data_IF_934255551124
#
_entry.id   IF_934255551124
#
_cell.length_a   1.000
_cell.length_b   1.000
_cell.length_c   1.000
_cell.angle_alpha   90.00
_cell.angle_beta   90.00
_cell.angle_gamma   90.00
#
_symmetry.space_group_name_H-M   'P 1'
#
loop_
_entity.id
_entity.type
_entity.pdbx_description
1 polymer ?
#
# COMPACT_ATOMS: atom_id res chain seq x y z
N UNK A 1 11.00 -12.49 -6.79
CA UNK A 1 9.82 -11.18 -6.85
C UNK A 1 10.62 -9.77 -5.91
N UNK A 2 10.14 -8.85 -6.54
CA UNK A 2 10.23 -7.43 -5.76
C UNK A 2 9.30 -7.14 -4.94
N UNK A 3 9.73 -6.12 -4.11
CA UNK A 3 9.13 -5.59 -3.04
C UNK A 3 9.33 -4.03 -2.54
N UNK A 4 8.81 -3.16 -2.99
CA UNK A 4 9.09 -1.63 -2.15
C UNK A 4 8.44 -1.20 -1.63
N UNK A 5 9.11 -0.52 -0.94
CA UNK A 5 8.39 0.07 0.71
C UNK A 5 8.83 -1.34 1.61
N UNK A 6 10.34 -2.26 1.31
CA UNK A 6 10.03 -3.75 1.94
C UNK A 6 10.10 -2.87 3.42
N UNK A 7 10.94 -2.19 4.21
CA UNK A 7 11.47 -2.00 5.21
C UNK A 7 9.62 -0.77 5.99
N UNK A 8 8.89 -0.87 5.34
CA UNK A 8 7.78 -0.14 6.12
C UNK A 8 6.56 -1.48 7.00
N UNK A 9 5.79 -1.08 7.02
CA UNK A 9 4.56 -1.86 8.04
C UNK A 9 4.30 -2.90 7.17
N UNK A 10 3.61 -2.55 5.97
CA UNK A 10 3.45 -3.58 5.08
C UNK A 10 4.19 -4.57 4.82
N UNK A 11 4.97 -3.73 4.17
CA UNK A 11 6.51 -4.38 3.43
C UNK A 11 7.11 -5.52 4.18
N UNK A 12 7.46 -4.84 5.19
CA UNK A 12 8.01 -6.13 6.53
C UNK A 12 7.10 -7.12 6.29
N UNK A 13 5.94 -7.06 6.79
CA UNK A 13 5.16 -8.38 7.07
C UNK A 13 4.93 -9.31 5.49
N UNK A 14 4.69 -8.28 4.75
CA UNK A 14 4.63 -9.46 3.11
C UNK A 14 6.72 -9.89 2.52
N UNK A 15 7.49 -9.07 2.92
CA UNK A 15 8.60 -10.23 3.00
C UNK A 15 8.58 -11.47 3.86
N UNK A 16 8.36 -11.24 4.91
CA UNK A 16 8.75 -11.85 6.10
C UNK A 16 7.75 -13.65 5.27
N UNK A 17 6.10 -13.18 5.00
CA UNK A 17 5.44 -14.02 4.69
C UNK A 17 5.85 -15.16 3.22
N UNK A 18 6.20 -14.18 2.48
CA UNK A 18 7.05 -14.59 1.09
C UNK A 18 8.17 -15.64 1.56
N UNK A 19 8.93 -15.24 2.27
CA UNK A 19 9.79 -15.88 2.44
C UNK A 19 9.59 -17.05 3.39
N UNK A 20 8.70 -16.91 4.38
CA UNK A 20 8.10 -18.21 4.56
C UNK A 20 7.24 -19.71 3.81
N UNK A 21 6.96 -19.17 2.23
CA UNK A 21 6.57 -19.64 1.25
C UNK A 21 8.26 -20.13 0.37
N UNK A 22 9.19 -19.98 0.91
CA UNK A 22 10.17 -19.87 -0.67
C UNK A 22 10.30 -19.27 -1.18
N UNK A 23 10.09 -18.24 -1.28
CA UNK A 23 9.89 -17.34 -2.28
C UNK A 23 10.87 -15.89 -1.92
N UNK A 24 12.04 -16.16 -3.39
CA UNK A 24 13.03 -15.21 -3.07
C UNK A 24 12.62 -13.63 -3.74
N UNK A 25 13.03 -12.88 -2.15
CA UNK A 25 12.44 -11.60 -2.36
C UNK A 25 13.54 -10.33 -2.44
N UNK A 26 13.48 -9.39 -3.40
CA UNK A 26 14.32 -8.23 -3.44
C UNK A 26 13.41 -7.30 -2.96
N UNK A 27 14.18 -6.63 -1.84
CA UNK A 27 13.50 -5.64 -1.00
C UNK A 27 14.17 -4.29 -1.66
N UNK A 28 13.10 -3.42 -1.41
CA UNK A 28 13.95 -2.00 -2.21
C UNK A 28 13.50 -0.94 -1.02
N UNK A 29 13.64 0.04 -0.26
CA UNK A 29 13.50 0.80 0.25
C UNK A 29 14.66 1.61 0.58
N UNK A 30 13.96 3.18 0.77
CA UNK A 30 14.84 3.94 0.82
C UNK A 30 15.30 4.24 2.05
N UNK A 31 15.33 3.51 3.47
CA UNK A 31 15.83 3.08 4.43
C UNK A 31 16.89 2.58 4.32
N UNK A 32 16.96 1.68 3.46
CA UNK A 32 17.97 0.61 3.18
C UNK A 32 18.90 1.65 2.18
N UNK A 33 18.44 2.79 1.85
CA UNK A 33 19.62 3.54 0.49
C UNK A 33 19.31 2.96 -0.93
N UNK A 34 18.19 2.35 -1.23
CA UNK A 34 17.16 1.74 -2.38
C UNK A 34 16.42 2.49 -2.76
N UNK A 35 16.30 3.20 -4.09
CA UNK A 35 15.01 3.83 -4.60
C UNK A 35 14.03 2.60 -4.99
N UNK A 36 12.78 2.84 -4.98
CA UNK A 36 11.74 2.03 -5.99
C UNK A 36 11.97 2.25 -7.62
N UNK A 37 12.48 3.16 -7.94
CA UNK A 37 12.72 3.16 -9.32
C UNK A 37 14.00 2.03 -9.63
N UNK A 38 14.72 1.78 -8.79
CA UNK A 38 15.51 0.67 -8.81
C UNK A 38 14.74 -0.92 -9.73
N UNK A 39 13.82 -0.79 -9.52
CA UNK A 39 12.93 -1.92 -10.19
C UNK A 39 13.14 -1.93 -12.14
N UNK A 40 13.21 -0.76 -12.40
CA UNK A 40 13.21 -0.48 -14.13
C UNK A 40 14.35 -1.34 -14.40
N UNK A 41 15.97 -1.38 -13.30
CA UNK A 41 17.03 -1.72 -13.56
C UNK A 41 16.84 -3.38 -13.48
N UNK A 42 16.37 -3.88 -12.64
CA UNK A 42 16.29 -5.00 -12.38
C UNK A 42 15.21 -6.09 -13.13
N UNK A 43 14.64 -5.16 -13.66
CA UNK A 43 13.50 -6.53 -14.38
C UNK A 43 14.45 -6.25 -16.13
N UNK A 44 15.14 -5.47 -16.33
CA UNK A 44 15.90 -5.84 -17.51
C UNK A 44 16.92 -6.94 -17.07
N UNK A 45 17.09 -7.78 -16.07
CA UNK A 45 17.75 -8.68 -15.80
C UNK A 45 17.09 -9.97 -16.24
N UNK A 46 15.58 -9.50 -15.98
CA UNK A 46 14.41 -10.92 -16.15
C UNK A 46 14.78 -11.63 -14.55
N UNK A 47 14.17 -12.74 -15.09
CA UNK A 47 13.61 -13.68 -13.64
C UNK A 47 12.67 -13.03 -12.41
N UNK A 48 11.76 -11.88 -12.98
CA UNK A 48 10.85 -11.55 -11.94
C UNK A 48 9.75 -11.68 -12.13
N UNK A 49 8.95 -12.25 -11.83
CA UNK A 49 7.46 -12.90 -12.12
C UNK A 49 6.75 -11.90 -11.26
N UNK A 50 6.81 -11.09 -10.39
CA UNK A 50 5.77 -10.21 -9.72
C UNK A 50 6.77 -8.78 -9.17
N UNK A 51 6.45 -7.83 -9.48
CA UNK A 51 6.68 -6.28 -8.03
C UNK A 51 5.39 -6.24 -7.56
N UNK A 52 5.88 -6.23 -6.45
CA UNK A 52 4.77 -5.40 -4.92
C UNK A 52 4.85 -4.49 -4.77
N UNK A 53 4.20 -3.19 -5.77
CA UNK A 53 4.80 -1.60 -5.40
C UNK A 53 3.93 -1.20 -3.89
N UNK A 54 4.62 -1.18 -2.77
CA UNK A 54 4.03 -1.00 -1.74
C UNK A 54 4.83 0.38 -0.91
N UNK A 55 5.61 0.79 -2.02
CA UNK A 55 6.37 2.52 -1.48
C UNK A 55 5.48 3.53 -1.86
N UNK A 56 5.29 4.43 -1.02
CA UNK A 56 4.46 5.48 -1.20
C UNK A 56 4.69 6.64 0.48
N UNK A 57 4.62 7.46 -0.06
CA UNK A 57 4.39 8.66 1.03
C UNK A 57 2.53 8.79 1.31
N UNK A 58 2.38 8.04 2.65
CA UNK A 58 1.04 8.10 3.63
C UNK A 58 0.38 9.03 3.88
N UNK A 59 0.63 10.07 4.25
CA UNK A 59 1.05 11.46 5.32
C UNK A 59 -0.53 12.06 4.08
N UNK A 60 -1.99 11.92 5.44
CA UNK A 60 -3.34 12.40 4.87
C UNK A 60 -3.09 14.47 5.31
N UNK A 61 -2.15 14.17 6.00
CA UNK A 61 -2.04 15.73 6.90
C UNK A 61 -0.65 16.49 6.06
N UNK A 62 -0.79 17.50 5.60
CA UNK A 62 0.42 18.70 5.62
C UNK A 62 1.93 18.47 4.83
N UNK A 63 1.39 16.73 3.92
CA UNK A 63 2.89 16.82 3.10
C UNK A 63 3.15 18.20 2.16
N UNK A 64 4.45 18.17 2.00
CA UNK A 64 5.03 18.15 0.94
C UNK A 64 4.28 17.97 -0.39
N UNK A 65 3.52 19.06 -1.06
CA UNK A 65 2.83 18.52 -2.21
C UNK A 65 3.75 17.90 -3.68
N UNK A 66 5.08 18.74 -3.81
CA UNK A 66 5.86 18.52 -4.74
C UNK A 66 6.21 17.04 -4.45
N UNK A 67 6.43 16.50 -2.82
CA UNK A 67 7.30 15.37 -2.66
C UNK A 67 6.74 13.98 -3.19
N UNK A 68 4.93 14.47 -2.22
CA UNK A 68 3.96 13.49 -2.88
C UNK A 68 4.02 13.09 -4.11
N UNK A 69 3.56 14.05 -5.07
CA UNK A 69 3.83 14.08 -6.57
C UNK A 69 5.19 13.02 -7.02
N UNK A 70 6.57 13.73 -6.63
CA UNK A 70 7.16 12.80 -6.64
C UNK A 70 7.33 11.29 -6.52
N UNK A 71 7.12 11.72 -5.03
CA UNK A 71 7.36 9.52 -4.13
C UNK A 71 6.04 8.94 -4.74
N UNK A 72 4.90 9.40 -5.24
CA UNK A 72 3.59 8.19 -5.49
C UNK A 72 3.37 8.39 -6.63
N UNK A 73 3.20 9.36 -7.28
CA UNK A 73 3.00 9.42 -8.65
C UNK A 73 4.31 9.34 -9.55
N UNK A 74 5.46 9.95 -9.82
CA UNK A 74 5.87 10.09 -10.56
C UNK A 74 6.88 8.19 -10.50
N UNK A 75 7.38 8.39 -8.88
CA UNK A 75 7.58 6.73 -9.09
C UNK A 75 7.32 5.47 -9.80
N UNK A 76 5.33 5.71 -8.97
CA UNK A 76 5.02 4.51 -9.89
C UNK A 76 4.49 4.82 -11.32
N UNK A 77 4.52 5.85 -11.75
CA UNK A 77 4.23 5.85 -13.12
C UNK A 77 5.37 4.65 -13.83
N UNK A 78 6.66 5.07 -12.91
CA UNK A 78 8.21 4.45 -13.65
C UNK A 78 8.49 2.88 -13.46
N UNK A 79 7.64 2.94 -12.45
CA UNK A 79 7.51 0.94 -12.03
C UNK A 79 6.69 0.69 -12.60
N UNK A 80 5.30 1.41 -12.94
CA UNK A 80 4.49 0.41 -13.79
C UNK A 80 5.16 0.23 -15.30
N UNK A 81 5.17 1.32 -15.66
CA UNK A 81 5.55 1.22 -17.27
C UNK A 81 6.91 0.33 -17.30
N UNK A 82 7.51 0.20 -16.05
CA UNK A 82 8.96 -0.64 -16.70
C UNK A 82 7.67 -2.16 -16.66
N UNK A 83 7.07 -2.69 -15.44
CA UNK A 83 6.68 -3.77 -15.36
C UNK A 83 5.34 -4.01 -16.54
N UNK A 84 5.31 -3.40 -17.46
CA UNK A 84 4.43 -3.18 -18.53
C UNK A 84 5.52 -3.79 -19.73
N UNK A 85 6.66 -2.70 -19.97
CA UNK A 85 7.30 -3.03 -20.62
C UNK A 85 7.89 -4.69 -20.56
N UNK A 86 8.31 -5.52 -19.72
CA UNK A 86 8.65 -6.55 -19.02
C UNK A 86 7.90 -7.75 -18.69
N UNK A 87 6.76 -7.32 -19.27
CA UNK A 87 5.45 -7.97 -18.97
C UNK A 87 5.71 -8.89 -17.70
N UNK A 88 5.66 -8.03 -16.80
CA UNK A 88 6.10 -8.49 -15.38
C UNK A 88 4.71 -8.31 -14.57
N UNK A 89 3.94 -9.30 -13.59
CA UNK A 89 2.75 -8.84 -13.28
C UNK A 89 3.17 -7.66 -11.83
N UNK A 90 2.06 -6.41 -11.87
CA UNK A 90 2.40 -5.68 -10.96
C UNK A 90 1.31 -5.66 -10.18
N UNK A 91 1.61 -5.66 -8.99
CA UNK A 91 0.31 -5.64 -7.50
C UNK A 91 0.98 -3.99 -6.71
N UNK A 92 -0.14 -3.08 -6.43
CA UNK A 92 0.24 -2.17 -6.06
C UNK A 92 -0.89 -2.19 -5.15
N UNK A 93 -0.17 -1.15 -3.73
CA UNK A 93 -0.88 -0.64 -2.66
C UNK A 93 -1.94 0.78 -3.24
N UNK A 94 -3.06 -0.06 -3.44
CA UNK A 94 -3.97 1.65 -3.19
C UNK A 94 -4.62 1.71 -2.33
N UNK A 95 -5.70 2.77 -1.67
CA UNK A 95 -6.22 3.24 -0.59
C UNK A 95 -7.47 3.02 -0.64
N UNK A 96 -8.11 2.89 0.49
CA UNK A 96 -9.87 3.72 0.73
C UNK A 96 -10.00 5.24 0.07
N UNK A 97 -8.81 6.02 0.83
CA UNK A 97 -9.59 7.00 -0.09
C UNK A 97 -8.98 7.52 -1.20
N UNK A 98 -8.73 6.41 -1.95
CA UNK A 98 -8.51 6.74 -3.42
C UNK A 98 -10.48 6.56 -4.07
N UNK A 99 -10.56 7.40 -3.25
CA UNK A 99 -12.46 7.95 -3.95
C UNK A 99 -12.52 9.72 -4.45
N UNK A 100 -12.69 9.75 -5.71
CA UNK A 100 -12.76 10.85 -6.47
C UNK A 100 -13.66 11.85 -6.15
N UNK A 101 -14.84 11.30 -5.43
CA UNK A 101 -15.83 12.05 -4.80
C UNK A 101 -15.85 12.35 -3.48
N UNK A 102 -15.14 11.52 -2.44
CA UNK A 102 -15.00 11.88 -1.04
C UNK A 102 -12.95 12.71 -0.72
N UNK A 103 -12.49 12.45 -1.69
CA UNK A 103 -10.81 12.64 -1.62
C UNK A 103 -10.78 14.12 -1.39
N UNK A 104 -9.93 14.33 0.11
CA UNK A 104 -9.39 15.63 0.44
C UNK A 104 -8.25 15.99 0.63
N UNK A 105 -7.10 14.76 0.53
CA UNK A 105 -5.73 15.02 0.50
C UNK A 105 -4.96 14.76 -0.76
N UNK A 106 -4.12 15.12 -0.67
CA UNK A 106 -3.21 14.72 -2.24
C UNK A 106 -2.80 13.48 -1.90
N UNK A 107 -2.46 12.53 -1.21
CA UNK A 107 -2.61 11.47 -1.07
C UNK A 107 -3.55 10.59 -1.50
N UNK A 108 -5.09 10.35 -0.92
CA UNK A 108 -5.98 10.06 -1.77
C UNK A 108 -6.38 10.52 -3.58
N UNK A 109 -5.46 11.43 -3.67
CA UNK A 109 -5.11 11.86 -5.04
C UNK A 109 -4.59 11.42 -5.81
N UNK A 110 -3.24 11.40 -5.08
CA UNK A 110 -2.39 10.28 -5.73
C UNK A 110 -2.50 8.86 -6.10
N UNK A 111 -3.18 7.83 -4.86
CA UNK A 111 -4.14 6.75 -5.61
C UNK A 111 -4.82 6.90 -6.19
N UNK A 112 -5.55 7.40 -6.51
CA UNK A 112 -6.54 7.29 -7.49
C UNK A 112 -6.12 7.52 -8.44
N UNK A 113 -5.21 8.80 -9.30
CA UNK A 113 -4.51 8.69 -9.86
C UNK A 113 -3.33 7.31 -10.60
N UNK A 114 -3.01 6.58 -9.65
CA UNK A 114 -2.25 5.65 -9.83
C UNK A 114 -3.20 4.24 -10.36
N UNK A 115 -4.12 4.46 -9.86
CA UNK A 115 -5.70 3.76 -9.86
C UNK A 115 -5.96 3.74 -11.93
N UNK A 116 -6.10 5.31 -12.33
CA UNK A 116 -6.79 5.18 -13.61
C UNK A 116 -5.10 4.83 -14.28
N UNK A 117 -3.82 5.54 -14.36
CA UNK A 117 -3.06 5.23 -14.81
C UNK A 117 -2.79 3.62 -15.22
N UNK A 118 -2.75 2.77 -14.34
CA UNK A 118 -2.75 1.71 -14.56
C UNK A 118 -3.92 1.10 -15.30
N UNK A 119 -4.76 1.34 -14.62
CA UNK A 119 -6.33 0.32 -15.68
C UNK A 119 -5.74 1.00 -17.13
N UNK A 120 -5.41 2.41 -17.76
CA UNK A 120 -4.99 2.47 -19.18
C UNK A 120 -4.02 1.52 -19.73
N UNK A 121 -2.87 2.10 -19.07
CA UNK A 121 -2.02 1.73 -19.75
C UNK A 121 -1.12 0.00 -18.93
N UNK A 122 -1.58 -0.42 -18.21
CA UNK A 122 -0.92 -1.55 -17.62
C UNK A 122 -1.43 -2.94 -17.58
N UNK A 123 -1.28 -3.72 -18.55
CA UNK A 123 -2.41 -4.88 -18.68
C UNK A 123 -2.43 -6.05 -17.63
N UNK A 124 -1.00 -5.86 -17.02
CA UNK A 124 -0.44 -7.32 -15.83
C UNK A 124 -0.89 -6.44 -14.52
N UNK A 125 -1.67 -5.31 -14.32
CA UNK A 125 -1.49 -4.74 -13.43
C UNK A 125 -3.02 -5.56 -12.17
N UNK A 126 -2.96 -5.23 -10.96
CA UNK A 126 -3.67 -5.25 -9.98
C UNK A 126 -3.83 -4.02 -8.33
N UNK A 127 -4.42 -3.66 -8.45
CA UNK A 127 -4.93 -2.64 -7.65
C UNK A 127 -5.06 -2.59 -5.99
N UNK A 128 -4.38 -3.03 -5.04
CA UNK A 128 -5.28 -3.37 -3.77
C UNK A 128 -5.65 -1.91 -3.00
N UNK A 129 -6.95 -1.32 -2.95
CA UNK A 129 -7.42 -0.46 -1.67
C UNK A 129 -7.50 -0.92 -0.60
N UNK A 130 -6.25 -0.69 0.28
CA UNK A 130 -6.19 -1.29 1.63
C UNK A 130 -6.69 0.11 2.64
N UNK A 131 -7.68 -0.71 3.32
CA UNK A 131 -8.66 -0.50 4.47
C UNK A 131 -8.05 -0.35 5.94
N UNK A 132 -7.06 0.94 6.73
CA UNK A 132 -7.06 0.84 8.38
C UNK A 132 -6.39 -0.10 8.97
N UNK A 133 -5.20 -0.53 7.97
CA UNK A 133 -3.98 -1.67 8.23
C UNK A 133 -3.94 -1.36 9.40
N UNK A 134 -4.25 -2.37 10.47
CA UNK A 134 -3.37 -2.78 11.80
C UNK A 134 -3.07 -4.12 11.96
N UNK A 135 -2.13 -3.57 13.48
CA UNK A 135 -1.62 -5.07 13.72
C UNK A 135 -0.22 -5.03 14.59
N UNK A 136 0.97 -5.69 14.89
CA UNK A 136 2.07 -5.68 15.86
C UNK A 136 3.13 -4.54 15.10
N UNK A 137 3.27 -3.67 16.52
CA UNK A 137 4.17 -2.96 15.94
C UNK A 137 3.43 -1.82 15.12
N UNK A 138 2.71 -1.45 15.07
CA UNK A 138 1.58 -0.21 14.41
C UNK A 138 2.24 0.85 13.68
N UNK A 139 2.18 1.59 12.97
CA UNK A 139 3.05 2.48 12.04
C UNK A 139 2.97 3.69 13.19
N UNK A 140 3.48 4.72 13.46
CA UNK A 140 3.83 6.06 14.07
C UNK A 140 2.62 6.59 13.33
N UNK A 141 1.67 7.15 13.97
CA UNK A 141 0.60 8.21 13.55
C UNK A 141 -0.56 7.43 12.73
N UNK A 142 -0.58 6.29 13.31
CA UNK A 142 -1.84 5.44 13.03
C UNK A 142 -2.67 5.91 14.30
N UNK A 143 -3.78 5.50 14.40
CA UNK A 143 -5.22 5.22 15.22
C UNK A 143 -4.77 4.26 16.41
N UNK A 144 -4.22 3.15 15.98
CA UNK A 144 -3.69 2.00 16.76
C UNK A 144 -2.78 1.96 17.64
N UNK A 145 -1.77 3.44 17.32
CA UNK A 145 -0.36 3.52 17.25
C UNK A 145 -0.98 4.78 18.50
N UNK A 146 -1.59 5.37 18.44
CA UNK A 146 -2.24 6.54 19.65
C UNK A 146 -2.63 6.16 20.48
N UNK A 147 -3.52 4.79 20.44
CA UNK A 147 -3.86 4.10 21.51
C UNK A 147 -2.99 3.38 22.67
N UNK A 148 -2.49 2.59 21.88
CA UNK A 148 -1.26 2.64 22.43
C UNK A 148 -0.44 3.25 23.33
N UNK A 149 0.85 4.15 22.53
CA UNK A 149 1.15 5.38 23.02
C UNK A 149 0.90 6.39 23.66
N UNK A 150 -0.55 6.75 24.26
CA UNK A 150 -1.10 7.59 24.53
C UNK A 150 -2.40 7.32 25.33
N UNK A 151 -2.00 8.53 26.63
CA UNK A 151 -3.14 8.12 27.85
C UNK A 151 -4.39 8.61 27.29
N UNK A 152 -4.17 9.39 27.01
CA UNK A 152 -5.92 10.06 26.16
C UNK A 152 -5.77 10.23 24.87
N UNK A 153 -7.15 9.96 23.81
CA UNK A 153 -6.78 9.89 22.47
C UNK A 153 -8.38 10.58 22.45
N UNK A 154 -8.11 11.67 21.89
CA UNK A 154 -9.44 12.02 21.06
C UNK A 154 -9.30 11.69 19.74
N UNK A 155 -11.06 11.42 20.05
CA UNK A 155 -11.64 10.59 18.06
C UNK A 155 -12.29 11.42 17.88
N UNK A 156 -12.20 11.87 16.37
CA UNK A 156 -12.64 12.52 15.57
C UNK A 156 -13.96 12.28 15.69
N UNK A 157 -15.06 12.90 15.46
CA UNK A 157 -16.49 12.74 15.42
C UNK A 157 -16.94 11.48 16.73
N UNK A 158 -16.22 12.30 17.94
CA UNK A 158 -16.59 11.34 18.71
C UNK A 158 -16.62 9.61 18.79
N UNK A 159 -15.28 9.10 18.21
CA UNK A 159 -15.50 7.87 17.70
C UNK A 159 -16.66 7.57 16.40
N UNK A 160 -17.46 8.14 15.93
CA UNK A 160 -18.84 7.61 15.18
C UNK A 160 -18.43 6.92 14.11
N UNK A 161 -17.23 7.85 13.88
CA UNK A 161 -16.83 7.20 12.37
C UNK A 161 -16.61 5.09 11.94
N UNK A 162 -17.38 5.09 11.01
CA UNK A 162 -16.98 3.67 10.59
C UNK A 162 -16.39 3.40 9.76
N UNK A 163 -15.58 2.59 9.77
CA UNK A 163 -13.84 1.58 9.31
C UNK A 163 -14.39 0.55 9.05
N UNK A 164 -13.42 -0.15 8.02
CA UNK A 164 -12.70 -1.91 8.14
C UNK A 164 -11.57 -1.96 8.44
N UNK A 165 -11.66 -1.92 9.83
CA UNK A 165 -10.21 -2.35 10.06
C UNK A 165 -9.54 -3.60 9.61
N UNK A 166 -8.22 -3.61 9.62
CA UNK A 166 -8.15 -5.34 8.65
C UNK A 166 -6.77 -5.10 9.19
N UNK A 167 -6.89 -6.91 9.63
CA UNK A 167 -5.19 -7.20 10.28
C UNK A 167 -4.25 -7.27 9.00
N UNK A 168 -3.39 -7.22 9.45
CA UNK A 168 -2.19 -7.18 8.62
C UNK A 168 -1.77 -8.55 8.24
N UNK A 169 -1.80 -9.71 8.36
CA UNK A 169 -1.63 -10.80 7.96
C UNK A 169 -3.33 -10.65 6.57
N UNK A 170 -3.88 -10.56 6.92
CA UNK A 170 -5.17 -10.84 6.21
C UNK A 170 -4.65 -9.56 4.74
N UNK A 171 -4.00 -8.48 5.06
CA UNK A 171 -3.74 -7.66 4.07
C UNK A 171 -2.67 -8.24 3.19
N UNK A 172 -1.75 -8.95 4.06
CA UNK A 172 -0.98 -9.44 3.51
C UNK A 172 -1.00 -11.38 2.40
N UNK A 173 -1.94 -11.81 2.94
CA UNK A 173 -3.03 -12.41 1.88
C UNK A 173 -3.38 -12.40 0.75
N UNK A 174 -4.44 -10.82 1.05
CA UNK A 174 -4.88 -10.54 0.24
C UNK A 174 -3.85 -9.89 -1.14
N UNK A 175 -2.86 -9.26 -0.62
CA UNK A 175 -1.80 -9.10 -1.58
C UNK A 175 -0.99 -9.92 -2.19
N UNK A 176 -0.59 -11.16 -1.54
CA UNK A 176 -0.35 -12.28 -2.28
C UNK A 176 -1.26 -13.08 -3.39
N UNK A 177 -2.75 -13.04 -3.27
CA UNK A 177 -3.85 -13.14 -4.01
C UNK A 177 -3.73 -12.26 -4.93
N UNK A 178 -3.57 -11.30 -5.11
CA UNK A 178 -3.17 -10.37 -5.88
C UNK A 178 -2.48 -10.62 -7.35
N UNK A 179 -1.67 -11.57 -7.01
CA UNK A 179 -0.85 -11.92 -7.99
C UNK A 179 -1.16 -12.77 -8.99
N UNK A 180 -1.89 -13.50 -8.78
CA UNK A 180 -2.57 -14.12 -9.69
C UNK A 180 -4.63 -13.66 -9.97
N UNK A 181 -4.84 -13.04 -9.66
CA UNK A 181 -5.88 -11.84 -9.69
C UNK A 181 -5.65 -11.25 -11.12
N UNK A 182 -6.60 -11.74 -12.07
CA UNK A 182 -6.93 -10.85 -13.29
C UNK A 182 -7.95 -9.66 -13.62
N UNK A 183 -8.04 -8.95 -11.87
CA UNK A 183 -9.27 -7.51 -11.86
C UNK A 183 -7.98 -6.62 -11.74
N UNK A 184 -7.75 -5.43 -12.42
CA UNK A 184 -7.40 -4.42 -12.35
C UNK A 184 -7.52 -3.40 -10.97
N UNK A 185 -8.59 -3.76 -9.92
CA UNK A 185 -9.09 -3.62 -8.88
C UNK A 185 -9.76 -3.93 -7.66
N UNK A 186 -9.16 -4.47 -6.43
CA UNK A 186 -9.85 -5.15 -5.28
C UNK A 186 -9.23 -4.38 -4.06
N UNK A 187 -10.75 -4.60 -3.28
CA UNK A 187 -10.16 -4.68 -1.65
C UNK A 187 -10.28 -5.45 -1.20
N UNK A 188 -9.32 -4.79 -0.60
CA UNK A 188 -8.64 -5.68 0.96
C UNK A 188 -8.88 -5.36 2.32
N UNK A 189 -10.19 -5.50 2.60
CA UNK A 189 -10.70 -5.44 3.98
C UNK A 189 -11.35 -6.36 4.59
N UNK A 190 -11.70 -5.82 5.96
CA UNK A 190 -12.61 -7.07 6.69
C UNK A 190 -13.87 -6.09 6.10
N UNK A 191 -14.77 -6.96 6.05
CA UNK A 191 -16.53 -7.22 5.54
C UNK A 191 -16.92 -6.67 7.22
N UNK A 192 -16.60 -6.42 7.83
CA UNK A 192 -17.43 -5.99 9.84
C UNK A 192 -16.80 -4.56 9.34
N UNK A 193 -17.58 -3.33 9.19
CA UNK A 193 -17.20 -2.28 9.69
C UNK A 193 -17.60 -1.91 11.22
N UNK A 194 -16.66 -1.36 11.89
CA UNK A 194 -16.91 -1.02 13.21
C UNK A 194 -17.11 0.49 13.07
N UNK A 195 -17.37 1.29 14.37
CA UNK A 195 -17.47 2.29 15.02
C UNK A 195 -15.58 2.54 15.28
N UNK A 196 -15.49 3.57 15.43
CA UNK A 196 -13.85 3.93 15.93
C UNK A 196 -13.88 3.87 17.17
N UNK A 197 -15.06 4.40 17.77
CA UNK A 197 -14.94 3.88 19.22
C UNK A 197 -15.16 2.41 19.70
N UNK A 198 -15.43 1.65 18.79
CA UNK A 198 -15.55 0.83 19.42
C UNK A 198 -14.60 -0.24 18.86
N UNK A 199 -13.38 0.27 18.03
CA UNK A 199 -12.22 -0.47 17.83
C UNK A 199 -11.07 0.23 19.07
N UNK A 200 -11.40 1.39 19.42
CA UNK A 200 -10.52 1.86 20.30
C UNK A 200 -10.96 1.21 21.71
N UNK A 201 -12.32 0.38 22.40
CA UNK A 201 -12.20 -0.14 23.75
C UNK A 201 -11.78 -1.34 23.29
N UNK A 202 -11.59 -2.35 22.69
CA UNK A 202 -10.63 -3.21 22.10
C UNK A 202 -9.76 -3.83 22.75
#
# INVERSE_FOLDING_TARGET
MIVTGSEGFIGKALCRELAKRDVEVIGLDRKSGIEATKVCELLKNGGIDCVFHLAAQTSVFNGNLEQIRKDNIDTFMRVADACNQYHVKLVYASSSTANPENTTSMYGISKYFDEQYASIYCKAATGCRLHNVYGPNPRKRTLLWFLIEKENVSLYNCGQNIRCFTYIDDVVEGLIYAVGCNRQLINICNVQPVTTMYFASL
#
